data_IF_281503679982
#
_entry.id   IF_281503679982
#
_cell.length_a   1.000
_cell.length_b   1.000
_cell.length_c   1.000
_cell.angle_alpha   90.00
_cell.angle_beta   90.00
_cell.angle_gamma   90.00
#
_symmetry.space_group_name_H-M   'P 1'
#
loop_
_entity.id
_entity.type
_entity.pdbx_description
1 polymer ?
#
# COMPACT_ATOMS: atom_id res chain seq x y z
N UNK A 1 -34.63 20.00 12.77
CA UNK A 1 -34.37 18.71 13.42
C UNK A 1 -34.61 17.82 12.34
N UNK A 2 -32.74 17.58 11.70
CA UNK A 2 -33.17 16.83 10.61
C UNK A 2 -32.39 14.87 11.29
N UNK A 3 -33.28 13.82 11.39
CA UNK A 3 -33.82 13.08 11.71
C UNK A 3 -33.66 12.11 10.57
N UNK A 4 -32.32 11.89 10.63
CA UNK A 4 -31.48 10.74 10.03
C UNK A 4 -32.44 9.54 10.35
N UNK A 5 -33.25 9.16 8.67
CA UNK A 5 -33.83 7.96 9.13
C UNK A 5 -33.55 6.80 8.95
N UNK A 6 -32.74 6.27 10.12
CA UNK A 6 -31.50 4.77 10.05
C UNK A 6 -32.46 3.60 9.55
N UNK A 7 -33.12 4.23 8.71
CA UNK A 7 -34.29 2.96 8.13
C UNK A 7 -34.23 2.91 6.46
N UNK A 8 -33.00 3.76 6.00
CA UNK A 8 -32.17 3.81 4.47
C UNK A 8 -31.12 3.72 4.43
N UNK A 9 -30.65 3.17 5.44
CA UNK A 9 -29.27 2.88 5.51
C UNK A 9 -28.94 1.59 4.25
N UNK A 10 -28.13 2.00 3.16
CA UNK A 10 -27.49 0.96 2.32
C UNK A 10 -26.71 0.23 3.04
N UNK A 11 -27.10 -1.16 2.75
CA UNK A 11 -25.93 -2.15 2.62
C UNK A 11 -23.88 -1.52 1.85
N UNK A 12 -22.95 -2.54 2.11
CA UNK A 12 -22.15 -2.54 2.62
C UNK A 12 -22.31 -2.67 0.65
N UNK A 13 -22.98 -3.66 -0.03
CA UNK A 13 -22.65 -4.39 -1.41
C UNK A 13 -23.66 -2.95 -2.39
N UNK A 14 -24.39 -2.56 -1.75
CA UNK A 14 -25.40 -1.17 -2.53
C UNK A 14 -24.43 -0.20 -2.16
N UNK A 15 -23.50 0.38 -1.44
CA UNK A 15 -22.95 1.69 -1.16
C UNK A 15 -21.98 1.66 -2.29
N UNK A 16 -21.45 0.08 -2.23
CA UNK A 16 -20.25 0.09 -3.21
C UNK A 16 -20.52 0.27 -4.85
N UNK A 17 -21.92 -0.38 -4.61
CA UNK A 17 -22.63 -0.54 -6.17
C UNK A 17 -22.98 0.76 -6.72
N UNK A 18 -23.68 1.57 -5.96
CA UNK A 18 -23.69 2.98 -6.20
C UNK A 18 -22.55 3.81 -6.12
N UNK A 19 -21.42 3.89 -5.65
CA UNK A 19 -20.22 4.62 -5.50
C UNK A 19 -19.40 4.26 -7.03
N UNK A 20 -19.53 2.97 -7.84
CA UNK A 20 -19.03 2.68 -8.85
C UNK A 20 -19.91 2.81 -9.88
N UNK A 21 -20.69 3.25 -9.83
CA UNK A 21 -21.91 4.26 -10.71
C UNK A 21 -21.12 5.20 -11.06
N UNK A 22 -20.91 6.19 -9.81
CA UNK A 22 -20.95 7.60 -9.95
C UNK A 22 -19.52 7.57 -10.16
N UNK A 23 -18.63 7.06 -9.73
CA UNK A 23 -17.11 7.04 -10.03
C UNK A 23 -16.36 6.70 -11.04
N UNK A 24 -15.89 6.87 -11.97
CA UNK A 24 -15.00 5.89 -13.24
C UNK A 24 -14.19 5.14 -12.01
N UNK A 25 -13.98 3.65 -12.70
CA UNK A 25 -12.54 2.75 -12.01
C UNK A 25 -11.59 3.68 -12.78
N UNK A 26 -10.67 3.70 -11.44
CA UNK A 26 -9.19 4.16 -11.53
C UNK A 26 -8.71 3.13 -11.88
N UNK A 27 -7.58 3.48 -13.16
CA UNK A 27 -6.71 2.46 -13.76
C UNK A 27 -5.64 2.84 -13.50
N UNK A 28 -4.37 1.59 -13.84
CA UNK A 28 -2.65 2.40 -13.50
C UNK A 28 -2.40 3.78 -14.42
N UNK A 29 -3.17 3.98 -15.65
CA UNK A 29 -2.85 5.26 -16.53
C UNK A 29 -2.98 6.65 -16.06
N UNK A 30 -4.42 6.70 -15.51
CA UNK A 30 -5.11 7.51 -14.05
C UNK A 30 -3.76 7.94 -13.43
N UNK A 31 -3.47 6.84 -12.48
CA UNK A 31 -2.46 7.18 -12.10
C UNK A 31 -0.93 7.74 -12.20
N UNK A 32 -0.48 7.22 -13.29
CA UNK A 32 0.95 7.41 -14.29
C UNK A 32 0.31 9.50 -14.65
N UNK A 33 -0.75 9.39 -14.92
CA UNK A 33 -1.07 10.79 -15.58
C UNK A 33 -1.09 12.09 -14.31
N UNK A 34 -2.06 11.20 -13.19
CA UNK A 34 -1.89 12.26 -12.05
C UNK A 34 -0.95 12.44 -11.27
N UNK A 35 0.27 11.16 -11.15
CA UNK A 35 1.59 11.51 -10.65
C UNK A 35 2.38 12.44 -11.40
N UNK A 36 2.57 12.68 -12.93
CA UNK A 36 2.80 13.28 -14.01
C UNK A 36 2.61 15.11 -13.59
N UNK A 37 1.29 15.22 -13.72
CA UNK A 37 0.84 16.41 -13.29
C UNK A 37 0.66 16.77 -11.83
N UNK A 38 0.81 16.22 -10.90
CA UNK A 38 1.72 16.62 -9.53
C UNK A 38 2.85 17.06 -9.51
N UNK A 39 3.53 16.30 -10.34
CA UNK A 39 5.29 16.57 -10.03
C UNK A 39 5.55 17.99 -10.70
N UNK A 40 6.42 18.76 -9.86
CA UNK A 40 6.34 20.07 -11.12
C UNK A 40 5.33 21.07 -10.51
N UNK A 41 4.28 20.64 -9.89
CA UNK A 41 3.33 22.15 -9.12
C UNK A 41 3.11 22.29 -8.60
N UNK A 42 2.83 23.82 -8.56
CA UNK A 42 2.14 24.33 -7.19
C UNK A 42 1.70 23.53 -5.82
N UNK A 43 0.44 22.52 -6.30
CA UNK A 43 0.07 22.01 -5.10
C UNK A 43 1.70 21.13 -4.62
N UNK A 44 2.50 20.69 -5.33
CA UNK A 44 3.40 19.80 -4.65
C UNK A 44 4.37 21.03 -3.74
N UNK A 45 4.76 21.89 -4.41
CA UNK A 45 5.55 23.00 -4.31
C UNK A 45 4.65 23.16 -2.59
N UNK A 46 3.34 23.34 -2.21
CA UNK A 46 2.61 23.58 -0.74
C UNK A 46 3.04 22.66 0.16
N UNK A 47 2.64 21.38 -0.58
CA UNK A 47 2.79 20.00 0.17
C UNK A 47 3.92 19.76 0.70
N UNK A 48 5.61 20.30 0.04
CA UNK A 48 6.63 20.17 0.40
C UNK A 48 6.76 21.34 1.54
N UNK A 49 5.97 22.69 1.00
CA UNK A 49 6.14 23.53 2.52
C UNK A 49 5.82 23.13 3.71
N UNK A 50 4.38 22.31 4.07
CA UNK A 50 3.81 21.99 4.91
C UNK A 50 4.66 20.72 5.51
N UNK A 51 4.86 19.73 4.89
CA UNK A 51 5.68 18.42 5.50
C UNK A 51 6.96 19.04 5.93
N UNK A 52 7.68 20.02 5.22
CA UNK A 52 8.90 20.77 5.95
C UNK A 52 8.35 21.21 7.42
N UNK A 53 7.90 22.31 7.63
CA UNK A 53 6.80 22.97 8.59
C UNK A 53 6.18 21.37 9.56
N UNK A 54 5.85 20.40 9.37
CA UNK A 54 5.37 19.46 10.06
C UNK A 54 6.30 18.35 10.62
N UNK A 55 7.31 18.28 10.09
CA UNK A 55 8.17 17.41 10.19
C UNK A 55 9.73 18.29 10.42
N UNK A 56 9.70 19.03 10.85
CA UNK A 56 10.70 20.57 11.19
C UNK A 56 12.23 20.46 10.76
N UNK A 57 11.92 20.10 9.18
CA UNK A 57 13.02 20.05 8.26
C UNK A 57 13.48 18.24 8.29
N UNK A 58 12.89 17.46 8.60
CA UNK A 58 13.36 15.89 8.66
C UNK A 58 13.27 15.38 7.23
N UNK A 59 14.39 15.52 6.26
CA UNK A 59 13.96 14.91 5.04
C UNK A 59 13.33 13.66 4.73
N UNK A 60 13.48 12.64 5.72
CA UNK A 60 12.93 11.60 5.85
C UNK A 60 11.65 11.07 5.97
N UNK A 61 10.59 12.02 6.32
CA UNK A 61 9.55 12.13 7.22
C UNK A 61 9.06 12.85 5.84
N UNK A 62 9.76 13.95 5.26
CA UNK A 62 9.23 14.43 4.31
C UNK A 62 9.26 13.66 3.08
N UNK A 63 10.16 13.15 2.31
CA UNK A 63 9.78 12.29 1.30
C UNK A 63 8.98 11.11 1.59
N UNK A 64 8.46 10.75 2.86
CA UNK A 64 7.51 10.15 3.21
C UNK A 64 5.74 10.10 2.99
N UNK A 65 5.63 11.32 3.11
CA UNK A 65 4.86 12.61 3.41
C UNK A 65 4.04 12.69 1.72
N UNK A 66 5.25 13.20 0.97
CA UNK A 66 4.57 13.64 -0.22
C UNK A 66 4.46 12.62 -1.28
N UNK A 67 3.18 12.41 -2.14
CA UNK A 67 2.25 11.61 -2.81
C UNK A 67 3.30 11.70 -3.78
N UNK A 68 3.40 10.32 -4.20
CA UNK A 68 4.20 10.13 -5.95
C UNK A 68 5.62 10.10 -5.82
N UNK A 69 5.92 10.41 -4.20
CA UNK A 69 8.03 11.02 -4.26
C UNK A 69 8.34 9.29 -4.33
N UNK A 70 9.64 9.48 -4.66
CA UNK A 70 10.55 8.56 -4.93
C UNK A 70 11.57 8.84 -4.39
N UNK A 71 12.69 7.55 -3.75
CA UNK A 71 13.90 8.34 -3.66
C UNK A 71 15.03 8.96 -4.20
N UNK A 72 14.48 8.69 -5.76
CA UNK A 72 14.95 9.28 -6.80
C UNK A 72 14.96 10.94 -6.82
N UNK A 73 13.17 11.40 -6.83
CA UNK A 73 12.84 12.54 -6.54
C UNK A 73 13.79 13.75 -5.35
N UNK A 74 14.25 12.97 -4.72
CA UNK A 74 14.78 13.48 -3.17
C UNK A 74 15.78 15.06 -3.50
N UNK A 75 16.56 15.22 -4.69
CA UNK A 75 17.02 15.87 -5.41
C UNK A 75 16.46 17.02 -5.81
N UNK A 76 15.71 16.84 -6.41
CA UNK A 76 14.13 17.79 -6.40
C UNK A 76 13.77 18.37 -5.19
N UNK A 77 13.19 17.43 -4.75
CA UNK A 77 12.23 18.07 -3.15
C UNK A 77 13.30 18.82 -2.37
N UNK A 78 14.76 18.31 -2.37
CA UNK A 78 15.67 18.97 -2.27
C UNK A 78 15.79 20.90 -2.64
N UNK A 79 16.30 20.84 -3.76
CA UNK A 79 16.10 22.26 -4.51
C UNK A 79 15.15 23.23 -4.19
N UNK A 80 13.32 22.46 -4.27
CA UNK A 80 12.69 23.29 -3.53
C UNK A 80 12.37 23.64 -2.17
N UNK A 81 12.90 22.91 -1.16
CA UNK A 81 13.00 23.58 0.23
C UNK A 81 14.50 24.37 0.53
N UNK A 82 15.69 24.53 -0.46
CA UNK A 82 16.93 25.27 -0.46
C UNK A 82 16.20 26.59 -1.02
N UNK A 83 15.60 26.97 -2.45
CA UNK A 83 14.79 27.58 -3.11
C UNK A 83 13.76 28.56 -2.18
N UNK A 84 13.35 27.91 -0.92
CA UNK A 84 11.80 28.35 -0.05
C UNK A 84 12.73 28.99 1.15
N UNK A 85 14.20 28.23 1.24
CA UNK A 85 14.94 28.61 2.52
C UNK A 85 15.23 30.08 2.33
N UNK A 86 16.37 30.13 0.55
CA UNK A 86 17.14 31.58 0.44
C UNK A 86 15.95 32.53 0.17
N UNK A 87 14.32 32.15 -0.31
CA UNK A 87 13.22 33.21 -0.26
C UNK A 87 12.92 33.83 1.01
N UNK A 88 13.90 33.01 2.32
CA UNK A 88 13.21 33.20 3.64
C UNK A 88 11.81 33.27 3.88
N UNK A 89 11.09 32.06 2.92
CA UNK A 89 10.02 31.21 3.43
C UNK A 89 9.85 30.09 4.64
N UNK A 90 11.00 29.50 4.60
CA UNK A 90 11.60 28.50 5.30
C UNK A 90 12.63 28.99 5.76
N UNK A 91 12.77 28.58 7.36
CA UNK A 91 13.75 28.90 8.43
C UNK A 91 14.40 27.62 8.13
N UNK A 92 15.97 27.24 7.59
CA UNK A 92 17.00 26.88 7.97
C UNK A 92 17.08 25.77 9.28
N UNK A 93 16.41 24.60 9.75
CA UNK A 93 16.58 23.84 10.93
C UNK A 93 17.99 22.94 11.10
N UNK A 94 17.97 22.71 11.77
CA UNK A 94 18.97 21.90 12.25
C UNK A 94 18.93 19.85 11.73
N UNK A 95 17.86 20.32 11.79
CA UNK A 95 17.48 18.84 11.63
C UNK A 95 17.64 18.86 10.14
N UNK A 96 17.16 19.30 9.22
CA UNK A 96 17.25 19.15 7.96
C UNK A 96 18.88 19.15 7.18
N UNK A 97 19.50 20.14 7.76
CA UNK A 97 21.07 19.97 7.66
C UNK A 97 21.80 18.94 7.68
N UNK A 98 21.38 18.16 9.04
CA UNK A 98 21.51 16.80 9.29
C UNK A 98 21.13 15.70 8.86
N UNK A 99 20.11 15.90 8.15
CA UNK A 99 19.47 14.86 7.38
C UNK A 99 19.75 14.52 5.72
N UNK A 100 19.96 16.32 5.17
CA UNK A 100 20.28 16.13 3.77
C UNK A 100 21.78 15.95 3.12
N UNK A 101 22.23 15.21 4.31
CA UNK A 101 24.12 15.24 4.49
C UNK A 101 23.76 13.94 3.23
N UNK A 102 24.45 14.30 2.05
CA UNK A 102 25.21 12.74 1.00
C UNK A 102 24.79 10.99 1.55
N UNK A 103 25.32 11.01 2.87
CA UNK A 103 25.54 9.78 3.77
C UNK A 103 24.04 9.03 3.82
N UNK A 104 23.32 10.58 4.68
CA UNK A 104 21.50 9.85 4.74
C UNK A 104 20.95 10.11 3.56
N UNK A 105 21.36 11.00 2.49
CA UNK A 105 20.56 10.65 0.98
C UNK A 105 20.62 9.39 0.45
N UNK A 106 22.13 8.91 0.49
CA UNK A 106 22.46 7.73 0.31
C UNK A 106 21.75 6.33 1.03
N UNK A 107 21.89 6.51 2.47
CA UNK A 107 21.80 5.48 3.54
C UNK A 107 19.61 5.08 3.03
N UNK A 108 18.65 6.35 2.48
CA UNK A 108 17.60 6.16 1.99
C UNK A 108 17.32 5.63 0.88
N UNK A 109 18.22 6.02 -0.22
CA UNK A 109 18.52 5.39 -1.87
C UNK A 109 18.53 3.83 -1.65
N UNK A 110 19.94 3.56 -0.49
CA UNK A 110 20.16 2.01 -0.11
C UNK A 110 19.08 1.06 0.47
N UNK A 111 18.42 1.81 1.15
CA UNK A 111 17.12 0.97 2.23
C UNK A 111 15.67 1.29 1.07
N UNK A 112 15.69 1.61 0.09
CA UNK A 112 15.05 1.66 -0.81
C UNK A 112 15.01 0.85 -1.78
N UNK A 113 16.10 0.44 -1.98
CA UNK A 113 16.65 -0.04 -3.36
C UNK A 113 16.73 -2.04 -2.86
N UNK A 114 16.97 -2.02 -1.24
CA UNK A 114 16.70 -3.22 -0.54
C UNK A 114 15.58 -3.48 -0.39
N UNK A 115 14.15 -2.85 0.13
CA UNK A 115 13.32 -3.12 0.27
C UNK A 115 12.63 -3.58 -1.50
N UNK A 116 12.57 -3.10 -2.17
CA UNK A 116 12.52 -3.08 -3.90
C UNK A 116 13.36 -4.53 -4.22
N UNK A 117 14.23 -5.29 -3.92
CA UNK A 117 14.77 -6.15 -4.14
C UNK A 117 13.82 -7.66 -3.45
N UNK A 118 13.59 -7.25 -1.71
CA UNK A 118 12.66 -8.11 -0.80
C UNK A 118 11.24 -8.37 -1.28
N UNK A 119 10.86 -7.54 -1.88
CA UNK A 119 9.43 -7.34 -2.49
C UNK A 119 9.16 -7.83 -3.96
N UNK A 120 10.83 -7.34 -4.80
CA UNK A 120 10.69 -8.81 -6.01
C UNK A 120 10.65 -10.37 -5.35
N UNK A 121 11.70 -10.51 -4.87
CA UNK A 121 11.54 -11.65 -4.07
C UNK A 121 10.41 -12.47 -3.68
N UNK A 122 9.92 -11.66 -2.61
CA UNK A 122 8.77 -12.15 -2.31
C UNK A 122 7.37 -12.50 -3.38
N UNK A 123 7.29 -11.92 -4.61
CA UNK A 123 6.73 -11.63 -5.96
C UNK A 123 6.84 -12.69 -6.26
N UNK A 124 8.23 -13.22 -6.54
CA UNK A 124 8.48 -14.60 -7.42
C UNK A 124 8.64 -15.66 -6.59
N UNK A 125 8.75 -15.62 -5.20
CA UNK A 125 8.05 -16.81 -4.45
C UNK A 125 6.37 -17.17 -4.59
N UNK A 126 5.61 -16.02 -4.57
CA UNK A 126 4.28 -16.10 -4.39
C UNK A 126 4.08 -16.55 -6.13
N UNK A 127 4.20 -16.30 -7.01
CA UNK A 127 4.20 -16.43 -8.43
C UNK A 127 4.48 -18.32 -8.65
N UNK A 128 5.87 -18.53 -7.82
CA UNK A 128 6.20 -20.04 -7.86
C UNK A 128 5.10 -20.74 -7.42
N UNK A 129 4.54 -20.53 -6.21
CA UNK A 129 3.71 -21.18 -5.56
C UNK A 129 2.17 -21.24 -5.78
N UNK A 130 1.89 -19.91 -6.37
CA UNK A 130 0.17 -19.35 -6.73
C UNK A 130 -0.10 -18.98 -7.76
N UNK A 131 1.27 -19.24 -8.48
CA UNK A 131 0.76 -18.90 -10.72
C UNK A 131 0.46 -17.35 -10.17
N UNK A 132 0.45 -17.11 -11.29
CA UNK A 132 0.04 -15.17 -12.07
C UNK A 132 -1.33 -15.14 -11.55
N UNK A 133 -2.22 -15.70 -11.05
CA UNK A 133 -3.37 -14.83 -10.89
C UNK A 133 -3.25 -13.47 -10.13
N UNK A 134 -4.87 -12.93 -10.08
CA UNK A 134 -4.99 -11.89 -9.49
C UNK A 134 -5.18 -12.37 -8.04
N UNK A 135 -4.73 -11.22 -7.00
CA UNK A 135 -4.41 -11.31 -5.64
C UNK A 135 -6.45 -11.82 -5.16
N UNK A 136 -7.35 -11.78 -5.49
CA UNK A 136 -8.60 -12.47 -5.42
C UNK A 136 -8.72 -13.48 -6.01
N UNK A 137 -8.29 -13.85 -7.27
CA UNK A 137 -7.85 -15.58 -7.38
C UNK A 137 -7.53 -16.59 -6.56
N UNK A 138 -5.75 -15.70 -5.91
CA UNK A 138 -5.34 -16.32 -5.14
C UNK A 138 -5.97 -16.18 -3.66
N UNK A 139 -6.78 -15.35 -3.38
CA UNK A 139 -7.46 -15.76 -1.93
C UNK A 139 -8.55 -16.42 -1.76
N UNK A 140 -8.97 -17.22 -3.35
CA UNK A 140 -10.26 -17.78 -3.38
C UNK A 140 -10.01 -18.88 -3.71
N UNK A 141 -8.77 -19.46 -4.46
CA UNK A 141 -8.11 -20.29 -4.29
C UNK A 141 -7.81 -20.99 -3.30
N UNK A 142 -6.53 -19.86 -2.15
CA UNK A 142 -6.43 -20.58 -0.76
C UNK A 142 -7.56 -21.33 -0.12
N UNK A 143 -8.80 -20.48 -0.36
CA UNK A 143 -10.17 -20.74 0.55
C UNK A 143 -10.27 -22.24 0.23
N UNK A 144 -10.74 -22.35 -1.37
CA UNK A 144 -10.81 -23.91 -1.75
C UNK A 144 -10.14 -24.53 -1.37
N UNK A 145 -8.82 -24.56 -1.19
CA UNK A 145 -7.62 -25.15 -0.70
C UNK A 145 -8.28 -25.61 0.96
N UNK A 146 -8.06 -24.65 1.52
CA UNK A 146 -8.65 -24.80 3.16
C UNK A 146 -9.58 -25.80 3.00
N UNK A 147 -10.93 -25.71 2.39
CA UNK A 147 -12.06 -26.21 2.55
C UNK A 147 -11.86 -27.96 2.01
N UNK A 148 -11.05 -28.27 1.13
CA UNK A 148 -10.82 -29.18 0.42
C UNK A 148 -9.99 -30.43 1.22
N UNK A 149 -8.80 -29.56 1.94
CA UNK A 149 -7.57 -30.03 2.92
C UNK A 149 -8.40 -30.69 4.45
N UNK A 150 -9.57 -29.67 5.20
CA UNK A 150 -10.51 -29.74 5.98
C UNK A 150 -11.30 -31.02 5.42
N UNK A 151 -12.29 -31.32 4.60
CA UNK A 151 -12.62 -32.38 4.20
C UNK A 151 -11.59 -33.40 4.16
N UNK A 152 -10.36 -33.77 3.79
CA UNK A 152 -9.96 -34.77 3.34
C UNK A 152 -9.43 -35.12 5.16
N UNK A 153 -9.16 -33.85 5.66
CA UNK A 153 -8.73 -34.58 7.53
C UNK A 153 -10.26 -35.26 7.97
N UNK A 154 -11.23 -34.60 7.66
CA UNK A 154 -12.81 -35.63 8.26
C UNK A 154 -12.88 -36.61 7.42
N UNK A 155 -12.03 -36.88 6.74
CA UNK A 155 -12.89 -38.35 5.72
C UNK A 155 -11.46 -39.31 6.33
N UNK A 156 -10.19 -38.92 6.89
CA UNK A 156 -9.34 -39.55 7.62
C UNK A 156 -9.58 -39.85 9.20
N UNK A 157 -10.39 -38.83 9.67
CA UNK A 157 -11.12 -39.73 10.94
C UNK A 157 -11.60 -40.13 10.81
N UNK A 158 -13.16 -40.12 9.62
CA UNK A 158 -14.45 -41.15 9.44
C UNK A 158 -13.82 -42.14 8.85
N UNK A 159 -12.87 -42.77 9.04
CA UNK A 159 -12.17 -43.53 8.08
C UNK A 159 -11.85 -44.83 9.63
N UNK A 160 -11.17 -43.93 10.34
CA UNK A 160 -10.40 -44.29 11.50
C UNK A 160 -11.19 -44.77 12.49
N UNK A 161 -12.06 -44.07 12.76
CA UNK A 161 -13.17 -44.25 13.96
C UNK A 161 -14.53 -44.59 13.31
N UNK A 162 -15.23 -44.47 12.44
CA UNK A 162 -16.52 -45.07 12.04
C UNK A 162 -16.25 -46.45 11.48
N UNK A 163 -15.61 -46.69 11.26
CA UNK A 163 -14.99 -48.41 10.71
C UNK A 163 -15.22 -49.31 12.50
N UNK A 164 -16.50 -49.58 13.18
CA UNK A 164 -16.80 -49.66 14.19
C UNK A 164 -18.03 -50.12 14.08
N UNK A 165 -18.49 -50.94 13.07
CA UNK A 165 -19.44 -51.78 12.71
C UNK A 165 -19.86 -52.49 11.90
N UNK A 166 -19.17 -53.70 11.74
CA UNK A 166 -19.63 -54.76 11.22
C UNK A 166 -18.86 -55.95 12.11
N UNK A 167 -19.16 -57.02 13.29
CA UNK A 167 -19.05 -58.16 13.19
C UNK A 167 -19.91 -58.65 13.10
N UNK A 168 -19.26 -59.69 12.17
CA UNK A 168 -20.27 -60.92 11.16
C UNK A 168 -20.21 -61.70 12.71
N UNK A 169 -21.64 -61.86 12.85
CA UNK A 169 -22.09 -63.08 13.20
C UNK A 169 -22.25 -64.23 12.47
N UNK A 170 -21.25 -65.31 13.00
CA UNK A 170 -21.45 -66.63 11.89
C UNK A 170 -22.32 -67.42 13.03
#
# INVERSE_FOLDING_TARGET
SGIVDDENVLSDEETINLWRQVFKKVTEEDIRKFAAQYRGSDEEESDIVAAYNSWKGDMTMIMNSIMCATFEDEPRIKAIIDKKISEGILKETAKYKSSTTKVNANKRRRKAEKEAGEADQALQEIKAKEGNGSLQELILRRQADRGSNADAFLDSLAAKYGAKAKRSKK
#
